data_IF_572513506478
#
_entry.id   IF_572513506478
#
_cell.length_a   1.000
_cell.length_b   1.000
_cell.length_c   1.000
_cell.angle_alpha   90.00
_cell.angle_beta   90.00
_cell.angle_gamma   90.00
#
_symmetry.space_group_name_H-M   'P 1'
#
loop_
_entity.id
_entity.type
_entity.pdbx_description
1 polymer ?
#
# COMPACT_ATOMS: atom_id res chain seq x y z
N UNK A 1 81.08 73.70 -105.51
CA UNK A 1 80.12 73.13 -106.61
C UNK A 1 78.43 72.83 -105.75
N UNK A 2 77.79 73.46 -106.23
CA UNK A 2 76.66 73.50 -105.77
C UNK A 2 75.78 72.76 -106.79
N UNK A 3 74.89 71.64 -106.56
CA UNK A 3 74.78 70.66 -107.34
C UNK A 3 73.15 71.24 -107.54
N UNK A 4 72.42 70.98 -108.70
CA UNK A 4 71.67 72.13 -109.46
C UNK A 4 70.27 71.58 -108.36
N UNK A 5 69.40 72.58 -107.88
CA UNK A 5 68.16 72.35 -107.54
C UNK A 5 67.35 71.50 -108.83
N UNK A 6 67.60 70.51 -109.09
CA UNK A 6 66.16 69.48 -109.42
C UNK A 6 65.16 69.31 -108.74
N UNK A 7 64.54 70.61 -108.61
CA UNK A 7 62.86 70.47 -108.34
C UNK A 7 62.21 68.74 -107.97
N UNK A 8 62.64 68.19 -106.74
CA UNK A 8 61.98 67.04 -106.62
C UNK A 8 60.75 66.30 -107.36
N UNK A 9 60.05 67.76 -107.95
CA UNK A 9 58.59 67.37 -108.38
C UNK A 9 58.75 67.97 -110.05
N UNK A 10 57.99 67.46 -110.83
CA UNK A 10 58.21 67.53 -112.81
C UNK A 10 57.36 68.82 -112.56
N UNK A 11 56.69 69.37 -112.05
CA UNK A 11 56.03 70.76 -112.05
C UNK A 11 55.64 71.19 -110.66
N UNK A 12 55.76 72.85 -110.58
CA UNK A 12 55.06 73.70 -109.53
C UNK A 12 53.68 73.03 -109.36
N UNK A 13 52.62 72.37 -109.88
CA UNK A 13 51.64 71.78 -109.86
C UNK A 13 51.34 70.50 -108.89
N UNK A 14 52.84 69.79 -109.35
CA UNK A 14 52.63 67.99 -109.18
C UNK A 14 53.31 68.48 -107.36
N UNK A 15 53.80 69.39 -107.30
CA UNK A 15 54.38 70.13 -105.64
C UNK A 15 53.17 70.00 -104.86
N UNK A 16 52.53 71.21 -105.15
CA UNK A 16 50.82 71.58 -104.95
C UNK A 16 50.42 70.56 -104.28
N UNK A 17 50.09 69.63 -105.52
CA UNK A 17 49.56 68.36 -105.04
C UNK A 17 49.70 67.45 -104.21
N UNK A 18 50.88 67.07 -104.21
CA UNK A 18 51.68 66.31 -103.10
C UNK A 18 51.91 66.90 -101.68
N UNK A 19 52.04 68.09 -101.85
CA UNK A 19 51.51 68.82 -99.98
C UNK A 19 50.32 68.63 -99.74
N UNK A 20 49.26 69.05 -100.78
CA UNK A 20 48.23 68.72 -100.11
C UNK A 20 47.27 67.56 -100.26
N UNK A 21 47.99 66.32 -100.57
CA UNK A 21 47.72 65.03 -100.48
C UNK A 21 48.13 64.48 -99.18
N UNK A 22 49.58 64.82 -99.13
CA UNK A 22 50.21 64.39 -97.62
C UNK A 22 49.59 65.42 -96.19
N UNK A 23 49.22 66.37 -96.53
CA UNK A 23 48.71 67.03 -95.50
C UNK A 23 47.07 66.09 -95.59
N UNK A 24 46.36 65.96 -96.73
CA UNK A 24 45.28 65.20 -96.42
C UNK A 24 45.08 63.99 -95.74
N UNK A 25 46.48 63.53 -95.94
CA UNK A 25 46.85 62.04 -95.43
C UNK A 25 46.94 61.86 -93.89
N UNK A 26 47.74 63.14 -93.70
CA UNK A 26 47.84 63.41 -91.96
C UNK A 26 47.07 63.91 -91.16
N UNK A 27 46.16 64.67 -92.11
CA UNK A 27 44.53 64.96 -91.06
C UNK A 27 43.74 63.67 -91.08
N UNK A 28 43.46 62.40 -92.13
CA UNK A 28 43.04 61.33 -91.96
C UNK A 28 43.40 60.49 -90.82
N UNK A 29 44.78 60.53 -90.77
CA UNK A 29 46.05 59.54 -89.83
C UNK A 29 45.70 60.27 -88.54
N UNK A 30 45.02 61.39 -87.87
CA UNK A 30 44.99 62.32 -86.94
C UNK A 30 43.34 62.20 -86.78
N UNK A 31 42.62 62.04 -87.58
CA UNK A 31 41.17 61.88 -87.53
C UNK A 31 40.95 60.25 -87.02
N UNK A 32 41.59 59.97 -87.91
CA UNK A 32 41.49 57.87 -87.19
C UNK A 32 41.90 57.48 -85.87
N UNK A 33 43.20 58.26 -85.43
CA UNK A 33 43.97 58.11 -83.93
C UNK A 33 42.83 58.70 -83.24
N UNK A 34 41.94 59.99 -83.39
CA UNK A 34 41.03 60.43 -82.35
C UNK A 34 40.04 59.74 -82.22
N UNK A 35 39.53 59.10 -83.23
CA UNK A 35 38.09 58.12 -83.09
C UNK A 35 38.72 56.85 -82.48
N UNK A 36 39.88 56.19 -82.80
CA UNK A 36 40.37 54.83 -81.80
C UNK A 36 40.50 54.78 -81.11
N UNK A 37 41.12 56.41 -80.00
CA UNK A 37 40.94 57.13 -78.83
C UNK A 37 39.68 56.97 -78.06
N UNK A 38 38.76 57.81 -78.87
CA UNK A 38 37.75 57.75 -78.24
C UNK A 38 36.63 56.91 -78.15
N UNK A 39 37.18 55.37 -79.19
CA UNK A 39 36.44 54.01 -78.89
C UNK A 39 37.13 53.73 -77.46
N UNK A 40 38.38 53.64 -77.62
CA UNK A 40 39.27 53.03 -76.22
C UNK A 40 38.29 53.68 -75.00
N UNK A 41 37.86 54.89 -75.02
CA UNK A 41 38.01 56.20 -73.87
C UNK A 41 36.28 55.27 -73.41
N UNK A 42 35.87 55.49 -74.49
CA UNK A 42 34.25 54.39 -74.40
C UNK A 42 34.25 52.99 -73.48
N UNK A 43 34.81 52.23 -74.33
CA UNK A 43 34.95 50.90 -74.39
C UNK A 43 35.31 50.77 -72.42
N UNK A 44 36.49 51.42 -72.17
CA UNK A 44 37.11 51.93 -70.85
C UNK A 44 36.31 52.01 -69.39
N UNK A 45 35.51 52.94 -70.46
CA UNK A 45 34.09 53.70 -69.09
C UNK A 45 33.27 52.43 -69.16
N UNK A 46 33.27 51.92 -69.81
CA UNK A 46 31.99 50.70 -70.15
C UNK A 46 32.04 49.32 -69.37
N UNK A 47 33.65 49.21 -69.31
CA UNK A 47 33.93 48.11 -68.73
C UNK A 47 33.99 48.35 -67.29
N UNK A 48 34.49 50.03 -66.93
CA UNK A 48 34.38 50.41 -65.41
C UNK A 48 32.95 50.41 -64.81
N UNK A 49 31.91 50.33 -65.72
CA UNK A 49 31.02 50.40 -65.12
C UNK A 49 30.00 49.34 -64.82
N UNK A 50 30.65 48.03 -66.00
CA UNK A 50 30.36 46.33 -65.54
C UNK A 50 31.17 46.17 -64.16
N UNK A 51 32.16 46.24 -64.00
CA UNK A 51 33.01 46.00 -62.73
C UNK A 51 32.30 46.33 -61.77
N UNK A 52 32.40 47.92 -61.40
CA UNK A 52 31.20 48.61 -60.70
C UNK A 52 30.30 47.72 -60.15
N UNK A 53 29.27 47.76 -60.99
CA UNK A 53 27.83 46.85 -61.46
C UNK A 53 28.30 45.44 -60.76
N UNK A 54 28.74 44.83 -61.18
CA UNK A 54 29.23 43.60 -60.43
C UNK A 54 30.12 43.41 -58.76
N UNK A 55 30.71 44.85 -58.53
CA UNK A 55 30.87 44.78 -57.24
C UNK A 55 30.03 45.07 -56.31
N UNK A 56 28.89 46.10 -56.65
CA UNK A 56 27.80 46.37 -56.23
C UNK A 56 26.93 45.14 -55.51
N UNK A 57 26.78 43.80 -56.80
CA UNK A 57 25.88 43.18 -56.76
C UNK A 57 26.70 42.02 -55.81
N UNK A 58 28.01 42.01 -55.69
CA UNK A 58 28.92 41.18 -54.91
C UNK A 58 28.40 41.53 -53.22
N UNK A 59 28.84 42.72 -53.74
CA UNK A 59 28.76 43.79 -51.87
C UNK A 59 27.50 43.26 -51.13
N UNK A 60 25.95 43.59 -52.10
CA UNK A 60 24.77 43.41 -51.60
C UNK A 60 24.21 41.51 -50.82
N UNK A 61 25.44 40.81 -52.01
CA UNK A 61 24.93 39.49 -51.77
C UNK A 61 25.44 38.89 -50.58
N UNK A 62 26.88 39.57 -50.14
CA UNK A 62 27.78 39.91 -49.43
C UNK A 62 26.76 40.34 -47.74
N UNK A 63 26.08 41.35 -47.94
CA UNK A 63 25.55 41.91 -46.99
C UNK A 63 24.37 40.91 -46.65
N UNK A 64 23.45 40.34 -47.43
CA UNK A 64 22.01 40.06 -47.53
C UNK A 64 22.69 38.70 -46.71
N UNK A 65 23.85 37.72 -46.81
CA UNK A 65 24.63 36.86 -46.32
C UNK A 65 24.72 36.43 -45.01
N UNK A 66 25.37 38.09 -44.37
CA UNK A 66 25.81 38.63 -42.94
C UNK A 66 24.21 38.46 -42.55
N UNK A 67 23.24 39.24 -42.85
CA UNK A 67 22.25 39.44 -42.32
C UNK A 67 21.61 37.89 -41.91
N UNK A 68 21.55 37.33 -42.86
CA UNK A 68 21.18 35.56 -42.78
C UNK A 68 22.01 34.63 -41.26
N UNK A 69 23.08 34.74 -42.11
CA UNK A 69 23.97 34.33 -40.53
C UNK A 69 23.73 35.30 -39.09
N UNK A 70 23.95 36.29 -39.08
CA UNK A 70 23.02 36.80 -37.81
C UNK A 70 21.84 36.45 -37.56
N UNK A 71 20.56 36.26 -38.33
CA UNK A 71 19.39 36.02 -38.05
C UNK A 71 19.40 34.55 -37.56
N UNK A 72 20.34 33.28 -38.66
CA UNK A 72 20.40 31.93 -37.74
C UNK A 72 20.98 31.57 -36.94
N UNK A 73 21.82 32.55 -36.55
CA UNK A 73 22.72 32.38 -35.28
C UNK A 73 21.40 32.61 -33.77
N UNK A 74 21.05 33.65 -33.84
CA UNK A 74 19.98 34.28 -32.90
C UNK A 74 18.75 33.19 -33.47
N UNK A 75 18.99 32.37 -33.60
CA UNK A 75 17.75 31.41 -34.28
C UNK A 75 18.29 30.07 -33.15
N UNK A 76 19.75 30.05 -33.41
CA UNK A 76 19.99 28.88 -32.98
C UNK A 76 20.36 28.85 -31.34
N UNK A 77 20.43 30.47 -30.98
CA UNK A 77 20.73 29.84 -29.63
C UNK A 77 19.36 30.43 -28.85
N UNK A 78 18.58 30.48 -29.33
CA UNK A 78 16.66 30.50 -28.98
C UNK A 78 16.50 28.76 -28.94
N UNK A 79 16.72 27.88 -29.74
CA UNK A 79 16.20 26.74 -29.85
C UNK A 79 17.40 26.20 -28.61
N UNK A 80 18.88 26.73 -28.67
CA UNK A 80 19.40 26.10 -27.23
C UNK A 80 19.23 26.16 -26.19
N UNK A 81 18.42 28.01 -25.81
CA UNK A 81 18.00 28.14 -24.91
C UNK A 81 17.02 27.52 -24.01
N UNK A 82 15.71 27.15 -25.33
CA UNK A 82 14.67 26.40 -25.08
C UNK A 82 14.66 24.77 -24.95
N UNK A 83 15.79 24.23 -25.03
CA UNK A 83 16.35 23.05 -24.79
C UNK A 83 16.64 22.95 -23.76
N UNK A 84 17.59 23.78 -23.08
CA UNK A 84 18.35 23.95 -21.87
C UNK A 84 16.94 24.17 -20.56
N UNK A 85 15.83 25.14 -21.12
CA UNK A 85 14.88 25.26 -20.17
C UNK A 85 14.05 24.07 -19.86
N UNK A 86 13.95 23.83 -21.03
CA UNK A 86 13.19 21.83 -20.89
C UNK A 86 13.58 20.76 -20.43
N UNK A 87 15.01 21.04 -20.29
CA UNK A 87 16.15 19.70 -20.00
C UNK A 87 16.16 20.21 -18.49
N UNK A 88 16.04 21.26 -18.04
CA UNK A 88 15.89 21.99 -16.49
C UNK A 88 14.80 21.68 -15.95
N UNK A 89 13.28 21.72 -16.70
CA UNK A 89 12.41 21.20 -15.95
C UNK A 89 12.01 20.08 -16.05
N UNK A 90 12.61 19.46 -16.95
CA UNK A 90 12.23 17.86 -16.87
C UNK A 90 13.01 17.48 -15.83
N UNK A 91 14.41 17.84 -16.20
CA UNK A 91 15.02 17.08 -14.31
C UNK A 91 14.45 17.87 -13.00
N UNK A 92 13.60 18.26 -12.85
CA UNK A 92 12.98 19.18 -11.87
C UNK A 92 12.07 18.25 -11.80
N UNK A 93 11.22 17.71 -12.60
CA UNK A 93 10.12 16.77 -12.69
C UNK A 93 10.39 15.58 -12.70
N UNK A 94 11.08 14.97 -12.97
CA UNK A 94 11.85 13.99 -12.44
C UNK A 94 12.71 13.69 -10.94
N UNK A 95 13.07 14.71 -10.35
CA UNK A 95 13.64 14.75 -9.27
C UNK A 95 12.36 14.79 -8.20
N UNK A 96 11.06 15.06 -8.24
CA UNK A 96 10.39 15.57 -7.79
C UNK A 96 9.75 14.28 -7.91
N UNK A 97 9.11 13.57 -8.86
CA UNK A 97 8.88 11.99 -8.94
C UNK A 97 9.39 10.72 -8.27
N UNK A 98 10.80 11.20 -8.46
CA UNK A 98 11.60 10.36 -7.49
C UNK A 98 11.63 10.36 -6.11
N UNK A 99 10.91 11.54 -5.43
CA UNK A 99 11.09 11.88 -3.99
C UNK A 99 9.91 11.56 -3.76
N UNK A 100 8.54 12.03 -4.48
CA UNK A 100 7.22 11.33 -4.14
C UNK A 100 7.61 9.50 -4.36
N UNK A 101 8.03 9.05 -5.04
CA UNK A 101 7.83 7.27 -5.07
C UNK A 101 8.93 6.70 -3.62
N UNK A 102 10.02 7.93 -3.33
CA UNK A 102 10.32 7.63 -1.92
C UNK A 102 9.43 7.64 -1.15
N UNK A 103 8.96 8.49 -0.59
CA UNK A 103 7.48 8.75 0.10
C UNK A 103 6.29 7.83 0.05
N UNK A 104 5.73 7.41 -1.09
CA UNK A 104 5.12 6.27 -0.86
C UNK A 104 5.78 4.74 -0.88
N UNK A 105 6.81 4.55 -1.02
CA UNK A 105 7.76 3.49 -0.56
C UNK A 105 7.62 3.34 0.84
N UNK A 106 8.15 4.44 1.47
CA UNK A 106 8.37 4.43 2.96
C UNK A 106 7.28 4.35 4.05
N UNK A 107 6.06 4.82 3.39
CA UNK A 107 4.70 4.99 3.54
C UNK A 107 4.20 3.09 3.74
N UNK A 108 4.17 3.20 2.88
CA UNK A 108 3.82 1.61 2.26
C UNK A 108 4.65 0.21 3.39
N UNK A 109 5.77 1.01 3.52
CA UNK A 109 7.01 0.03 4.20
C UNK A 109 6.69 -0.03 6.03
N UNK A 110 6.40 1.41 5.99
CA UNK A 110 5.32 1.48 7.46
C UNK A 110 3.84 1.11 7.40
N UNK A 111 3.21 1.03 6.84
CA UNK A 111 2.07 0.01 6.88
C UNK A 111 2.01 -1.26 6.75
N UNK A 112 2.95 -1.87 6.07
CA UNK A 112 3.21 -3.64 6.48
C UNK A 112 3.79 -3.11 7.62
N UNK A 113 5.01 -2.86 8.11
CA UNK A 113 5.19 -3.20 9.46
C UNK A 113 3.93 -2.95 10.58
N UNK A 114 3.00 -1.88 10.22
CA UNK A 114 2.12 -1.94 11.39
C UNK A 114 1.04 -2.94 11.01
N UNK A 115 0.80 -3.55 10.14
CA UNK A 115 -0.20 -4.69 9.79
C UNK A 115 0.97 -5.78 10.40
N UNK A 116 1.64 -6.34 10.57
CA UNK A 116 2.59 -7.40 11.27
C UNK A 116 2.56 -7.33 12.72
N UNK A 117 2.78 -6.10 12.83
CA UNK A 117 2.09 -5.61 14.45
C UNK A 117 1.16 -6.17 15.30
N UNK A 118 -0.20 -5.65 13.97
CA UNK A 118 -1.58 -5.82 14.35
C UNK A 118 -2.00 -7.54 14.42
N UNK A 119 -1.51 -8.33 13.19
CA UNK A 119 -1.48 -9.48 13.16
C UNK A 119 -0.70 -9.94 14.81
N UNK A 120 0.93 -9.39 14.88
CA UNK A 120 0.93 -10.69 16.50
C UNK A 120 -0.13 -9.82 17.77
N UNK A 121 -0.68 -8.55 18.06
CA UNK A 121 -1.60 -8.65 18.71
C UNK A 121 -2.72 -9.21 19.03
N UNK A 122 -3.05 -9.15 17.57
CA UNK A 122 -4.53 -10.80 17.39
C UNK A 122 -3.98 -12.16 18.00
N UNK A 123 -2.99 -12.25 17.74
CA UNK A 123 -2.53 -14.06 17.45
C UNK A 123 -2.33 -13.77 19.63
N UNK A 124 -1.66 -12.78 20.11
CA UNK A 124 -1.69 -12.56 22.13
C UNK A 124 -3.25 -12.60 22.44
N UNK A 125 -3.86 -11.90 21.47
CA UNK A 125 -5.53 -11.73 22.09
C UNK A 125 -5.77 -13.18 22.07
N UNK A 126 -5.87 -14.06 20.68
CA UNK A 126 -6.55 -15.33 20.80
C UNK A 126 -5.98 -16.24 21.64
N UNK A 127 -4.32 -15.64 22.31
CA UNK A 127 -4.10 -16.77 22.98
C UNK A 127 -4.63 -16.31 24.59
N UNK A 128 -4.60 -14.92 24.43
CA UNK A 128 -5.41 -15.04 25.65
C UNK A 128 -6.84 -15.24 26.10
N UNK A 129 -7.75 -14.93 25.28
CA UNK A 129 -8.90 -15.72 25.21
C UNK A 129 -9.09 -17.22 25.42
N UNK A 130 -8.04 -17.72 25.02
CA UNK A 130 -7.83 -19.16 25.54
C UNK A 130 -7.55 -19.67 26.40
N UNK A 131 -6.85 -19.20 26.88
CA UNK A 131 -6.17 -18.92 28.34
C UNK A 131 -7.49 -19.07 29.15
N UNK A 132 -8.10 -17.69 28.93
CA UNK A 132 -8.96 -17.29 30.30
C UNK A 132 -10.29 -18.28 29.67
N UNK A 133 -10.90 -18.81 29.02
CA UNK A 133 -11.71 -20.11 28.56
C UNK A 133 -11.75 -21.39 29.19
N UNK A 134 -10.17 -21.65 28.96
CA UNK A 134 -9.50 -22.80 30.13
C UNK A 134 -10.15 -22.66 31.66
N UNK A 135 -9.61 -21.54 31.98
CA UNK A 135 -9.13 -21.29 33.35
C UNK A 135 -11.12 -20.81 33.87
N UNK A 136 -11.96 -20.36 32.85
CA UNK A 136 -13.63 -20.72 33.50
C UNK A 136 -13.94 -22.34 33.39
N UNK A 137 -13.71 -22.70 31.92
CA UNK A 137 -13.95 -24.33 32.21
C UNK A 137 -13.74 -24.78 33.28
N UNK A 138 -12.39 -24.86 33.71
CA UNK A 138 -11.72 -25.46 35.23
C UNK A 138 -12.65 -25.06 36.32
N UNK A 139 -12.94 -24.04 36.52
CA UNK A 139 -13.92 -23.20 37.48
C UNK A 139 -14.96 -24.13 37.61
N UNK A 140 -15.91 -23.68 36.13
CA UNK A 140 -16.92 -24.23 36.08
C UNK A 140 -17.25 -25.98 36.32
N UNK A 141 -15.98 -26.82 36.26
CA UNK A 141 -15.44 -28.16 36.73
C UNK A 141 -15.75 -28.29 38.33
N UNK A 142 -14.92 -27.52 38.88
CA UNK A 142 -14.69 -27.49 40.70
C UNK A 142 -16.21 -27.13 41.02
N UNK A 143 -16.83 -25.99 40.60
CA UNK A 143 -18.19 -25.36 40.41
C UNK A 143 -18.98 -26.97 41.00
N UNK A 144 -19.33 -27.43 39.52
CA UNK A 144 -20.10 -28.91 39.47
C UNK A 144 -19.90 -29.66 40.68
N UNK A 145 -18.35 -30.15 40.49
CA UNK A 145 -18.13 -31.05 41.60
C UNK A 145 -18.53 -30.78 43.09
N UNK A 146 -18.59 -29.39 43.49
CA UNK A 146 -18.56 -29.07 44.71
C UNK A 146 -20.53 -28.83 44.53
N UNK A 147 -21.36 -28.93 43.44
CA UNK A 147 -22.52 -29.09 43.60
C UNK A 147 -22.76 -30.53 44.12
N UNK A 148 -21.96 -31.79 43.16
CA UNK A 148 -22.35 -32.95 43.26
C UNK A 148 -21.78 -33.47 45.09
N UNK A 149 -20.97 -32.84 45.26
CA UNK A 149 -20.77 -33.55 46.82
C UNK A 149 -22.03 -33.26 47.95
N UNK A 150 -22.49 -31.66 47.68
CA UNK A 150 -23.52 -30.93 48.56
C UNK A 150 -24.50 -31.62 48.33
N UNK A 151 -25.14 -32.23 47.18
CA UNK A 151 -26.61 -33.24 46.94
C UNK A 151 -25.87 -34.35 47.65
N UNK A 152 -24.99 -34.86 47.62
CA UNK A 152 -24.53 -35.96 48.32
C UNK A 152 -24.60 -35.61 49.86
N UNK A 153 -24.23 -34.81 50.52
CA UNK A 153 -24.69 -34.99 51.84
C UNK A 153 -25.77 -34.51 52.17
N UNK A 154 -26.43 -33.98 51.22
CA UNK A 154 -27.97 -33.43 51.52
C UNK A 154 -28.92 -35.06 51.61
N UNK A 155 -28.48 -35.61 50.85
CA UNK A 155 -29.36 -36.94 50.90
C UNK A 155 -28.43 -37.67 52.39
N UNK A 156 -27.54 -37.97 52.62
CA UNK A 156 -27.02 -37.91 53.72
C UNK A 156 -28.20 -37.41 55.61
N UNK A 157 -28.30 -36.47 55.02
CA UNK A 157 -28.97 -35.71 56.02
C UNK A 157 -30.53 -36.26 56.04
N UNK A 158 -30.75 -35.89 54.69
CA UNK A 158 -32.40 -36.86 54.81
C UNK A 158 -32.67 -38.55 54.95
N UNK A 159 -31.34 -39.24 54.57
CA UNK A 159 -31.03 -40.69 55.44
C UNK A 159 -31.60 -40.80 56.84
N UNK A 160 -30.65 -39.89 57.70
CA UNK A 160 -30.08 -39.51 59.09
C UNK A 160 -31.70 -38.77 59.57
N UNK A 161 -32.24 -37.98 58.71
CA UNK A 161 -33.49 -37.29 59.05
C UNK A 161 -34.56 -38.81 59.52
N UNK A 162 -35.05 -39.45 58.33
CA UNK A 162 -35.95 -40.24 58.12
C UNK A 162 -35.53 -41.17 59.37
N UNK A 163 -34.23 -42.04 59.73
CA UNK A 163 -33.94 -42.80 60.79
C UNK A 163 -34.12 -42.31 61.72
N UNK A 164 -34.04 -40.69 61.79
CA UNK A 164 -34.60 -40.12 63.83
C UNK A 164 -35.86 -40.58 63.66
N UNK A 165 -36.77 -39.87 62.96
CA UNK A 165 -38.12 -40.61 62.71
C UNK A 165 -38.66 -42.39 62.65
N UNK A 166 -38.22 -42.60 61.84
CA UNK A 166 -38.43 -44.36 62.70
C UNK A 166 -37.70 -44.55 64.22
N UNK A 167 -36.91 -43.99 64.75
CA UNK A 167 -36.65 -43.85 65.88
C UNK A 167 -37.49 -43.60 66.58
N UNK A 168 -38.29 -42.25 66.80
CA UNK A 168 -38.87 -41.53 66.99
C UNK A 168 -40.63 -42.45 67.34
N UNK A 169 -41.01 -42.76 66.09
CA UNK A 169 -41.99 -43.93 65.90
C UNK A 169 -42.04 -44.79 67.27
N UNK A 170 -40.97 -45.90 66.66
CA UNK A 170 -40.16 -46.76 67.64
C UNK A 170 -40.43 -46.45 69.35
N UNK A 171 -40.32 -45.51 69.55
CA UNK A 171 -40.00 -44.70 70.74
C UNK A 171 -41.41 -44.57 71.28
N UNK A 172 -42.41 -43.96 70.04
CA UNK A 172 -43.60 -43.64 70.59
C UNK A 172 -44.52 -45.21 70.85
N UNK A 173 -44.44 -46.44 70.18
CA UNK A 173 -44.84 -47.55 70.11
C UNK A 173 -44.09 -48.16 71.37
N UNK A 174 -42.97 -47.94 71.36
CA UNK A 174 -42.39 -48.73 73.04
C UNK A 174 -43.20 -47.74 74.51
N UNK A 175 -43.36 -46.78 73.62
CA UNK A 175 -44.22 -46.14 75.30
C UNK A 175 -45.84 -46.34 75.03
N UNK A 176 -46.64 -46.52 74.50
CA UNK A 176 -47.72 -47.42 74.04
C UNK A 176 -47.60 -48.86 74.31
N UNK A 177 -46.38 -49.57 74.40
CA UNK A 177 -47.02 -51.07 75.10
C UNK A 177 -46.48 -51.11 76.12
N UNK A 178 -45.78 -50.23 76.79
CA UNK A 178 -45.19 -49.63 78.08
C UNK A 178 -46.52 -49.26 79.00
N UNK A 179 -47.56 -48.65 78.16
CA UNK A 179 -48.85 -47.85 78.60
C UNK A 179 -49.80 -49.20 78.89
N UNK A 180 -49.80 -50.10 77.65
CA UNK A 180 -50.94 -51.67 77.78
C UNK A 180 -50.80 -52.41 78.91
N UNK A 181 -49.19 -53.09 78.61
CA UNK A 181 -48.49 -53.56 79.83
C UNK A 181 -48.61 -53.25 81.32
N UNK A 182 -48.78 -51.98 81.28
CA UNK A 182 -49.35 -51.11 83.13
C UNK A 182 -50.78 -51.27 83.39
N UNK A 183 -51.35 -51.19 82.08
CA UNK A 183 -52.86 -51.54 82.21
C UNK A 183 -53.62 -52.47 82.46
N UNK A 184 -52.83 -53.85 81.46
CA UNK A 184 -52.50 -55.38 81.84
C UNK A 184 -52.56 -55.48 83.38
N UNK A 185 -51.45 -55.44 84.14
CA UNK A 185 -51.07 -55.10 85.33
C UNK A 185 -51.79 -54.61 86.53
N UNK A 186 -52.58 -53.72 85.68
CA UNK A 186 -54.11 -52.92 86.78
C UNK A 186 -55.12 -53.86 86.81
N UNK A 187 -55.38 -54.56 85.51
CA UNK A 187 -56.22 -55.59 85.20
C UNK A 187 -55.91 -57.24 86.04
N UNK A 188 -54.69 -58.02 86.20
CA UNK A 188 -54.27 -58.52 86.43
C UNK A 188 -53.68 -58.65 88.14
N UNK A 189 -54.50 -57.65 88.68
CA UNK A 189 -53.38 -58.21 90.22
C UNK A 189 -54.83 -58.17 91.19
N UNK A 190 -55.03 -59.47 91.78
CA UNK A 190 -54.11 -59.11 93.62
C UNK A 190 -53.03 -60.62 93.46
N UNK A 191 -52.08 -59.92 94.48
CA UNK A 191 -51.10 -60.54 95.45
C UNK A 191 -49.52 -61.04 94.71
N UNK A 192 -48.62 -60.20 95.58
CA UNK A 192 -47.51 -60.62 96.06
C UNK A 192 -46.85 -61.48 95.11
N UNK A 193 -45.09 -61.36 95.01
CA UNK A 193 -44.21 -61.02 96.31
C UNK A 193 -42.59 -61.46 95.69
N UNK A 194 -42.03 -60.26 95.73
CA UNK A 194 -40.64 -60.96 96.32
C UNK A 194 -39.77 -62.06 95.69
N UNK A 195 -38.69 -61.34 95.28
CA UNK A 195 -37.19 -62.02 95.52
C UNK A 195 -36.75 -62.98 95.25
N UNK A 196 -35.02 -62.81 94.14
CA UNK A 196 -34.55 -64.29 93.63
C UNK A 196 -33.32 -63.97 93.26
N UNK A 197 -32.35 -62.96 93.35
CA UNK A 197 -30.97 -63.28 93.01
C UNK A 197 -30.45 -64.29 92.44
N UNK A 198 -29.38 -64.72 91.33
CA UNK A 198 -28.01 -65.35 91.27
C UNK A 198 -27.47 -64.89 90.17
N UNK A 199 -26.11 -64.88 90.08
CA UNK A 199 -25.42 -64.90 88.87
C UNK A 199 -25.06 -66.36 88.01
N UNK A 200 -24.69 -65.58 86.58
CA UNK A 200 -23.87 -66.25 85.97
C UNK A 200 -23.10 -65.62 85.26
N UNK A 201 -21.90 -66.08 84.82
CA UNK A 201 -21.12 -65.43 83.93
C UNK A 201 -20.49 -65.98 83.02
N UNK A 202 -19.93 -65.45 81.61
CA UNK A 202 -19.21 -66.19 80.62
C UNK A 202 -19.75 -64.90 79.50
N UNK A 203 -18.85 -64.84 77.80
CA UNK A 203 -17.59 -63.92 77.69
C UNK A 203 -17.67 -63.54 76.13
N UNK A 204 -16.73 -62.62 76.41
CA UNK A 204 -16.21 -62.11 74.59
C UNK A 204 -17.04 -61.86 73.53
N UNK A 205 -16.61 -60.53 73.10
CA UNK A 205 -15.96 -60.42 72.32
C UNK A 205 -15.28 -59.25 71.77
N UNK A 206 -14.34 -58.45 71.45
CA UNK A 206 -13.76 -57.53 71.16
C UNK A 206 -13.65 -57.09 69.59
N UNK A 207 -14.08 -56.26 69.28
CA UNK A 207 -13.50 -55.04 67.92
C UNK A 207 -13.08 -53.89 68.07
N UNK A 208 -11.99 -53.08 67.93
CA UNK A 208 -11.60 -51.93 67.67
C UNK A 208 -12.02 -51.01 66.95
N UNK A 209 -11.97 -49.65 67.65
CA UNK A 209 -10.65 -48.66 66.57
C UNK A 209 -11.27 -47.15 67.08
N UNK A 210 -9.83 -46.72 67.49
CA UNK A 210 -9.88 -45.32 67.92
C UNK A 210 -8.62 -44.61 67.04
N UNK A 211 -9.17 -43.60 66.92
CA UNK A 211 -8.34 -42.75 66.20
C UNK A 211 -9.03 -41.51 65.07
N UNK A 212 -8.53 -40.42 65.02
CA UNK A 212 -8.34 -39.27 66.09
C UNK A 212 -8.87 -37.76 64.86
N UNK A 213 -9.14 -36.93 65.71
CA UNK A 213 -9.47 -35.46 65.56
C UNK A 213 -8.68 -35.25 64.42
N UNK A 214 -8.39 -34.20 63.27
CA UNK A 214 -7.73 -33.13 63.12
C UNK A 214 -7.95 -31.50 63.39
N UNK A 215 -6.53 -31.11 64.00
CA UNK A 215 -6.43 -29.92 64.28
C UNK A 215 -5.14 -29.07 63.27
N UNK A 216 -5.07 -28.12 62.70
CA UNK A 216 -4.21 -27.42 61.67
C UNK A 216 -2.65 -27.51 62.65
N UNK A 217 -2.00 -27.42 61.68
CA UNK A 217 -1.51 -25.82 61.65
C UNK A 217 -0.74 -25.03 60.38
N UNK A 218 -0.74 -23.74 60.12
CA UNK A 218 0.04 -22.99 59.73
C UNK A 218 1.26 -22.56 60.28
N UNK A 219 2.45 -21.81 59.53
CA UNK A 219 3.29 -22.05 59.25
C UNK A 219 4.61 -21.47 59.61
N UNK A 220 6.09 -21.14 58.72
CA UNK A 220 7.51 -20.56 59.04
C UNK A 220 7.17 -19.62 58.30
N UNK A 221 7.55 -18.05 58.80
CA UNK A 221 8.52 -17.33 58.00
C UNK A 221 10.18 -18.25 58.42
N UNK A 222 11.23 -17.48 57.52
CA UNK A 222 11.60 -16.52 57.07
C UNK A 222 12.88 -16.36 56.88
N UNK A 223 13.68 -15.75 56.07
CA UNK A 223 14.85 -15.09 56.33
C UNK A 223 16.24 -16.43 55.89
N UNK A 224 17.16 -16.16 55.76
CA UNK A 224 17.52 -14.98 54.42
C UNK A 224 19.81 -15.46 54.10
N UNK A 225 19.51 -14.69 52.58
CA UNK A 225 20.54 -14.04 52.39
C UNK A 225 21.92 -15.07 51.84
N UNK A 226 22.71 -14.27 50.97
CA UNK A 226 23.46 -14.34 50.71
C UNK A 226 24.52 -14.76 49.32
N UNK A 227 23.97 -14.19 48.22
CA UNK A 227 25.44 -13.74 46.82
C UNK A 227 26.53 -14.20 46.90
N UNK A 228 26.57 -14.34 45.63
CA UNK A 228 28.03 -13.88 44.66
C UNK A 228 27.76 -14.37 42.98
N UNK A 229 28.20 -13.19 42.29
CA UNK A 229 28.04 -13.27 40.87
C UNK A 229 29.03 -13.76 40.00
N UNK A 230 29.22 -13.12 38.56
CA UNK A 230 29.07 -13.88 37.70
C UNK A 230 30.26 -14.21 36.96
N UNK A 231 30.31 -15.24 35.77
CA UNK A 231 31.41 -15.13 35.03
C UNK A 231 31.06 -15.75 33.69
N UNK A 232 31.36 -15.29 32.90
CA UNK A 232 30.78 -15.73 30.93
C UNK A 232 31.58 -16.00 30.62
N UNK A 233 31.70 -16.77 29.56
CA UNK A 233 32.22 -17.23 28.25
C UNK A 233 31.77 -18.54 27.39
N UNK A 234 32.01 -18.00 26.09
CA UNK A 234 31.33 -19.01 24.95
C UNK A 234 31.43 -20.32 24.53
N UNK A 235 30.46 -20.76 23.63
CA UNK A 235 30.69 -21.06 21.86
C UNK A 235 30.68 -22.57 21.24
N UNK A 236 29.88 -23.16 20.68
CA UNK A 236 30.35 -24.16 20.22
C UNK A 236 28.71 -24.41 19.51
N UNK A 237 28.98 -24.44 18.13
CA UNK A 237 27.51 -25.19 18.05
C UNK A 237 27.66 -26.85 17.93
N UNK A 238 26.44 -27.20 17.30
CA UNK A 238 26.51 -28.13 16.28
C UNK A 238 24.58 -28.48 16.43
N UNK A 239 23.90 -28.83 15.28
CA UNK A 239 22.73 -29.42 14.87
C UNK A 239 22.77 -31.17 15.11
N UNK A 240 21.35 -31.58 15.92
CA UNK A 240 20.99 -32.29 14.41
C UNK A 240 19.40 -32.88 14.34
N UNK A 241 19.24 -32.91 13.62
CA UNK A 241 17.61 -33.08 12.29
C UNK A 241 16.58 -33.43 13.49
N UNK A 242 15.09 -33.20 13.13
CA UNK A 242 14.34 -34.03 13.58
C UNK A 242 13.55 -35.23 12.92
N UNK A 243 12.75 -35.92 13.48
CA UNK A 243 12.11 -36.86 12.38
C UNK A 243 10.82 -36.74 11.81
N UNK A 244 10.78 -37.11 11.01
CA UNK A 244 9.25 -37.14 10.06
C UNK A 244 8.08 -38.57 10.71
N UNK A 245 7.27 -37.28 10.45
CA UNK A 245 6.23 -38.21 10.34
C UNK A 245 4.50 -37.42 10.25
N UNK A 246 4.11 -37.01 9.28
CA UNK A 246 2.71 -37.56 8.48
C UNK A 246 1.84 -37.32 8.68
N UNK A 247 0.64 -36.83 8.16
CA UNK A 247 -0.47 -36.69 7.82
C UNK A 247 -1.72 -36.21 8.94
N UNK A 248 -2.56 -35.29 8.99
CA UNK A 248 -3.60 -35.12 8.69
C UNK A 248 -4.17 -34.31 7.50
N UNK A 249 -5.34 -34.44 6.91
CA UNK A 249 -5.92 -33.62 5.51
C UNK A 249 -7.25 -32.65 6.53
N UNK A 250 -7.37 -31.40 6.00
CA UNK A 250 -8.48 -30.65 6.12
C UNK A 250 -8.23 -29.56 5.29
N UNK A 251 -9.30 -29.56 4.26
CA UNK A 251 -9.75 -28.50 3.43
C UNK A 251 -9.85 -26.98 3.93
N UNK A 252 -9.57 -26.11 4.01
CA UNK A 252 -10.13 -24.63 3.75
C UNK A 252 -9.61 -23.88 2.40
N UNK A 253 -10.22 -23.98 1.48
CA UNK A 253 -10.40 -22.84 0.53
C UNK A 253 -11.10 -22.00 1.49
N UNK A 254 -10.60 -20.54 1.21
CA UNK A 254 -11.03 -19.36 1.31
C UNK A 254 -10.38 -18.44 2.05
N UNK A 255 -9.29 -17.74 1.12
CA UNK A 255 -8.77 -16.20 1.87
C UNK A 255 -7.44 -15.78 0.75
N UNK A 256 -8.05 -16.23 -0.70
CA UNK A 256 -6.84 -15.97 -1.87
C UNK A 256 -7.31 -15.19 -3.04
N UNK A 257 -8.23 -14.33 -3.22
CA UNK A 257 -9.11 -13.31 -3.84
C UNK A 257 -9.12 -11.92 -3.63
N UNK A 258 -7.59 -11.34 -3.66
CA UNK A 258 -7.67 -9.69 -4.17
C UNK A 258 -6.01 -9.47 -4.20
N UNK A 259 -4.98 -10.18 -4.50
CA UNK A 259 -3.84 -9.59 -4.73
C UNK A 259 -3.28 -10.08 -5.97
N UNK A 260 -4.48 -10.59 -7.11
CA UNK A 260 -3.59 -11.16 -8.26
C UNK A 260 -4.32 -10.17 -9.79
N UNK A 261 -4.25 -9.06 -9.53
CA UNK A 261 -4.74 -8.25 -10.40
C UNK A 261 -3.65 -6.92 -10.92
N UNK A 262 -2.60 -6.62 -10.34
CA UNK A 262 -2.17 -6.05 -10.28
C UNK A 262 -0.47 -6.15 -10.83
N UNK A 263 -0.74 -7.21 -11.91
CA UNK A 263 0.70 -7.47 -12.77
C UNK A 263 0.76 -7.60 -14.27
N UNK A 264 -0.63 -7.24 -14.81
CA UNK A 264 -0.36 -7.22 -16.12
C UNK A 264 -0.46 -5.56 -16.53
N UNK A 265 0.33 -4.56 -16.67
CA UNK A 265 0.40 -3.26 -16.99
C UNK A 265 1.48 -2.50 -16.77
N UNK A 266 2.83 -3.64 -17.88
CA UNK A 266 4.35 -3.07 -17.30
C UNK A 266 4.92 -3.95 -18.46
N UNK A 267 5.08 -3.77 -19.95
CA UNK A 267 5.80 -3.69 -20.77
C UNK A 267 6.02 -2.72 -21.92
N UNK A 268 7.19 -2.38 -21.66
CA UNK A 268 7.62 -1.49 -22.84
C UNK A 268 7.27 -1.25 -24.59
N UNK A 269 7.19 -0.31 -25.00
CA UNK A 269 7.06 -0.28 -26.28
C UNK A 269 8.53 -0.60 -26.59
N UNK A 270 8.63 -1.06 -28.20
CA UNK A 270 9.74 -0.87 -29.10
C UNK A 270 9.27 0.05 -30.64
N UNK A 271 9.86 1.12 -30.71
CA UNK A 271 9.77 2.15 -31.72
C UNK A 271 9.97 1.36 -32.95
N UNK A 272 9.97 2.05 -34.37
CA UNK A 272 10.43 2.13 -35.24
C UNK A 272 9.44 1.30 -36.89
N UNK A 273 8.79 1.75 -37.70
CA UNK A 273 9.00 3.13 -38.25
C UNK A 273 8.62 3.05 -39.48
N UNK A 274 8.20 4.47 -40.50
CA UNK A 274 8.05 4.42 -41.97
C UNK A 274 6.61 4.42 -42.70
N UNK A 275 5.93 5.53 -42.99
CA UNK A 275 5.66 5.48 -44.27
C UNK A 275 3.96 6.27 -44.66
N UNK A 276 4.11 7.45 -45.09
CA UNK A 276 3.34 8.08 -45.67
C UNK A 276 1.91 8.55 -45.87
N UNK A 277 1.24 10.21 -45.72
CA UNK A 277 0.48 10.50 -46.36
C UNK A 277 -0.84 11.21 -45.39
N UNK A 278 -1.32 12.42 -45.39
CA UNK A 278 -2.30 12.67 -45.30
C UNK A 278 -2.93 13.59 -43.93
N UNK A 279 -2.89 15.10 -44.15
CA UNK A 279 -3.18 16.27 -43.59
C UNK A 279 -4.52 16.14 -42.74
N UNK A 280 -4.69 16.46 -41.63
CA UNK A 280 -5.76 17.18 -41.07
C UNK A 280 -5.81 17.67 -39.93
N UNK A 281 -5.84 19.02 -39.91
CA UNK A 281 -5.26 19.59 -38.46
C UNK A 281 -7.07 19.76 -37.96
N UNK A 282 -7.15 18.96 -36.53
CA UNK A 282 -7.88 19.50 -35.15
C UNK A 282 -7.54 19.25 -34.21
N UNK A 283 -7.54 20.39 -33.24
CA UNK A 283 -7.09 20.42 -32.17
C UNK A 283 -8.20 18.72 -31.20
N UNK A 284 -7.32 17.62 -30.41
CA UNK A 284 -7.94 16.60 -29.68
C UNK A 284 -7.87 17.89 -28.18
N UNK A 285 -8.78 18.28 -27.84
CA UNK A 285 -9.32 18.37 -26.13
C UNK A 285 -8.97 16.88 -25.46
N UNK A 286 -7.74 17.34 -24.01
CA UNK A 286 -7.84 16.30 -23.27
C UNK A 286 -9.58 15.85 -22.37
N UNK A 287 -9.76 14.62 -22.11
CA UNK A 287 -10.61 14.69 -21.68
C UNK A 287 -10.53 14.97 -20.38
N UNK A 288 -11.27 15.05 -19.23
CA UNK A 288 -11.45 15.51 -17.63
C UNK A 288 -11.54 14.23 -17.34
N UNK A 289 -10.31 13.82 -16.50
CA UNK A 289 -10.72 12.77 -15.02
C UNK A 289 -11.95 12.97 -14.48
N UNK A 290 -13.10 12.80 -14.82
CA UNK A 290 -14.29 13.20 -13.79
C UNK A 290 -15.36 11.96 -14.09
N UNK A 291 -15.35 11.02 -14.92
CA UNK A 291 -16.11 9.98 -15.38
C UNK A 291 -15.43 8.56 -14.72
N UNK A 292 -14.34 8.07 -13.87
CA UNK A 292 -14.49 7.45 -12.69
C UNK A 292 -15.15 7.53 -11.04
N UNK A 293 -15.62 8.47 -10.72
CA UNK A 293 -16.11 8.37 -9.70
C UNK A 293 -17.58 7.70 -9.41
N UNK A 294 -18.36 8.01 -10.65
CA UNK A 294 -19.97 7.43 -10.23
C UNK A 294 -20.26 5.99 -10.21
N UNK A 295 -18.90 5.58 -11.00
CA UNK A 295 -19.13 3.36 -10.63
C UNK A 295 -18.82 2.53 -9.52
N UNK A 296 -18.19 3.44 -8.54
CA UNK A 296 -18.08 2.63 -6.93
C UNK A 296 -19.03 2.99 -5.98
N UNK A 297 -20.18 4.01 -6.11
CA UNK A 297 -21.11 4.37 -5.42
C UNK A 297 -22.20 3.44 -6.07
N UNK A 298 -22.30 2.93 -7.10
CA UNK A 298 -23.54 1.84 -7.36
C UNK A 298 -23.32 0.30 -6.76
N UNK A 299 -22.44 0.44 -6.32
CA UNK A 299 -21.84 -1.05 -5.81
C UNK A 299 -22.74 -1.15 -4.30
N UNK A 300 -22.74 -0.48 -3.82
CA UNK A 300 -22.83 -0.45 -2.19
C UNK A 300 -24.62 -0.17 -1.69
N UNK A 301 -25.05 0.78 -2.64
CA UNK A 301 -26.69 0.82 -2.58
C UNK A 301 -27.41 -0.56 -2.77
N UNK A 302 -26.80 -1.68 -3.26
CA UNK A 302 -27.36 -3.22 -3.31
C UNK A 302 -27.27 -3.97 -2.17
N UNK A 303 -26.68 -3.93 -1.22
CA UNK A 303 -26.20 -4.44 0.20
C UNK A 303 -27.14 -3.83 1.26
N UNK A 304 -28.19 -3.20 1.06
CA UNK A 304 -29.06 -2.22 1.96
C UNK A 304 -30.70 -2.75 2.13
N UNK A 305 -31.39 -3.41 0.70
CA UNK A 305 -32.16 -3.50 1.05
C UNK A 305 -32.70 -4.84 1.22
N UNK A 306 -32.82 -5.33 2.55
CA UNK A 306 -32.94 -6.85 2.98
C UNK A 306 -33.04 -7.49 4.41
N UNK A 307 -33.59 -6.56 5.14
CA UNK A 307 -34.49 -6.71 6.36
C UNK A 307 -34.99 -5.55 6.90
N UNK A 308 -36.63 -6.00 7.54
CA UNK A 308 -37.15 -5.69 8.37
C UNK A 308 -38.60 -6.38 8.26
N UNK A 309 -39.15 -7.09 8.24
CA UNK A 309 -40.54 -8.04 8.40
C UNK A 309 -40.13 -8.35 10.09
N UNK A 310 -40.74 -7.75 11.07
CA UNK A 310 -41.34 -8.57 12.02
C UNK A 310 -42.50 -7.76 12.67
N UNK A 311 -43.36 -7.57 13.15
CA UNK A 311 -44.28 -7.62 14.13
C UNK A 311 -44.37 -6.18 15.04
N UNK A 312 -45.52 -5.87 15.08
CA UNK A 312 -46.29 -5.24 16.24
C UNK A 312 -47.86 -4.83 15.64
N UNK A 313 -48.46 -6.02 15.75
CA UNK A 313 -50.12 -5.67 16.52
C UNK A 313 -50.19 -5.24 17.94
N UNK A 314 -50.98 -4.07 17.75
CA UNK A 314 -51.85 -4.10 18.96
C UNK A 314 -52.45 -2.59 19.29
N UNK A 315 -53.56 -1.79 18.79
CA UNK A 315 -54.53 -0.98 19.76
C UNK A 315 -54.59 0.13 19.76
N UNK A 316 -55.71 0.49 18.92
CA UNK A 316 -56.69 1.34 19.79
C UNK A 316 -56.95 3.10 19.24
N UNK A 317 -58.52 3.06 18.45
CA UNK A 317 -58.87 4.48 18.13
C UNK A 317 -59.51 4.46 16.88
N UNK A 318 -60.86 4.14 16.74
CA UNK A 318 -62.01 4.95 17.31
C UNK A 318 -62.39 6.55 16.96
N UNK A 319 -63.01 6.55 16.19
CA UNK A 319 -63.62 7.67 15.43
C UNK A 319 -64.27 7.76 14.15
N UNK A 320 -65.35 6.88 13.76
CA UNK A 320 -66.73 7.50 14.15
C UNK A 320 -66.82 8.75 12.38
N UNK A 321 -68.14 8.47 11.26
CA UNK A 321 -68.56 9.36 10.86
C UNK A 321 -67.78 10.42 9.88
N UNK A 322 -68.73 10.95 8.51
CA UNK A 322 -69.70 10.88 8.03
C UNK A 322 -69.39 10.76 6.70
N UNK A 323 -70.39 10.51 5.29
CA UNK A 323 -70.33 10.13 3.98
C UNK A 323 -72.02 10.73 3.70
N UNK A 324 -72.19 11.35 3.01
CA UNK A 324 -71.06 11.32 1.55
C UNK A 324 -70.62 13.18 1.12
#
# INVERSE_FOLDING_TARGET
MTDPERSPFGSAEDEINYWKELSGRYKQCVQSAQEELREFREGSREYEAELETQLQQLETRNRDLLLENARLQAEVETVKEKIASQHADGQRQISALEEELGQVTATRDQLQKYIRELEQCNDDLERAKRSTIMSLEDFELRLNEAIERNAFLESELDEKETLLESVQRLKDEARDLRQELAVQQKQEKPKASVEGSLAARRTDTAMQAASSRPSTPAPPQGLSFGFSTPGAFRRGEKKPFPPLSLAHTHTHTHTFFLLAQYSLWGNGAPWCGRGRHGCTSGPVRPASFSQWGRRLGSLMAWNGVGRESLGTKSLRGEEEEEGP
#
